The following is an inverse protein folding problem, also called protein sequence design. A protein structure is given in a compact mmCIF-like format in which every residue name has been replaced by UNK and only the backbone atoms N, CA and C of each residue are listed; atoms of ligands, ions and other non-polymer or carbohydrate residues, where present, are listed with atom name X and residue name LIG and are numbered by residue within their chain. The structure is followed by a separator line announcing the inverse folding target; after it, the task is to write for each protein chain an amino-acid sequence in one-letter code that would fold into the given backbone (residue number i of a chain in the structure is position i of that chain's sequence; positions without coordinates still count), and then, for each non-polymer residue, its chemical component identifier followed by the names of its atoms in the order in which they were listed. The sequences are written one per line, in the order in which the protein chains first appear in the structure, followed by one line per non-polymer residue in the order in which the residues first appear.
data_IF_179622070064
#
_entry.id   IF_179622070064
#
_cell.length_a   1.000
_cell.length_b   1.000
_cell.length_c   1.000
_cell.angle_alpha   90.00
_cell.angle_beta   90.00
_cell.angle_gamma   90.00
#
_symmetry.space_group_name_H-M   'P 1'
#
loop_
_entity.id
_entity.type
_entity.pdbx_description
1 polymer ?
#
# COMPACT_ATOMS: atom_id res chain seq x y z
N UNK A 1 -9.75 -0.57 -12.15
CA UNK A 1 -9.02 -0.33 -10.64
C UNK A 1 -7.51 -0.86 -10.79
N UNK A 2 -6.32 -0.37 -9.85
CA UNK A 2 -4.91 -1.00 -9.87
C UNK A 2 -5.01 -0.82 -8.43
N UNK A 3 -5.20 -2.48 -7.95
CA UNK A 3 -4.70 -2.42 -6.59
C UNK A 3 -3.09 -2.22 -6.48
N UNK A 4 -2.91 -1.25 -5.73
CA UNK A 4 -1.31 -0.64 -5.47
C UNK A 4 -0.69 -1.80 -4.77
N UNK A 5 -1.25 -2.27 -3.87
CA UNK A 5 -0.72 -2.80 -2.67
C UNK A 5 -0.88 -4.32 -2.41
N UNK A 6 -0.05 -5.48 -2.47
CA UNK A 6 -0.55 -6.79 -2.74
C UNK A 6 0.99 -7.63 -2.51
N UNK A 7 0.56 -9.09 -2.01
CA UNK A 7 1.60 -9.97 -2.20
C UNK A 7 1.44 -11.13 -2.58
N UNK A 8 0.97 -11.34 -3.62
CA UNK A 8 0.89 -11.77 -5.00
C UNK A 8 1.78 -13.15 -5.34
N UNK A 9 2.85 -12.74 -5.15
CA UNK A 9 4.02 -13.92 -5.87
C UNK A 9 4.19 -15.12 -5.04
N UNK A 10 4.29 -16.34 -5.56
CA UNK A 10 4.52 -17.22 -4.48
C UNK A 10 6.09 -17.48 -3.82
N UNK A 11 5.75 -18.30 -2.39
CA UNK A 11 6.96 -18.41 -1.87
C UNK A 11 7.99 -16.96 -1.59
N UNK A 12 7.66 -15.69 -2.14
CA UNK A 12 8.49 -14.76 -2.00
C UNK A 12 8.43 -14.17 -0.97
N UNK A 13 7.42 -14.46 0.27
CA UNK A 13 7.20 -13.64 1.61
C UNK A 13 6.33 -14.00 1.92
N UNK A 14 5.45 -13.19 3.16
CA UNK A 14 4.45 -14.20 3.99
C UNK A 14 3.34 -14.24 3.15
N UNK A 15 3.14 -13.66 1.66
CA UNK A 15 1.80 -13.85 1.28
C UNK A 15 1.84 -15.31 0.54
N UNK A 16 0.71 -15.67 -0.62
CA UNK A 16 0.87 -16.66 -1.50
C UNK A 16 1.98 -17.63 -1.32
N UNK A 17 1.55 -18.55 -1.10
CA UNK A 17 2.66 -20.15 -0.12
C UNK A 17 2.59 -20.90 -1.95
N UNK A 18 1.86 -20.82 -2.31
CA UNK A 18 2.12 -21.48 -4.05
C UNK A 18 1.72 -20.74 -5.43
N UNK A 19 1.82 -21.55 -6.32
CA UNK A 19 1.35 -21.17 -7.83
C UNK A 19 -0.03 -21.05 -8.02
N UNK A 20 -0.63 -21.97 -7.04
CA UNK A 20 -2.30 -22.31 -7.87
C UNK A 20 -3.03 -21.09 -6.26
N UNK A 21 -2.00 -20.62 -5.22
CA UNK A 21 -2.57 -19.98 -4.06
C UNK A 21 -2.63 -18.04 -5.11
N UNK A 22 -1.66 -18.29 -6.18
CA UNK A 22 -1.26 -17.00 -6.79
C UNK A 22 -2.82 -16.73 -7.94
N UNK A 23 -2.89 -17.68 -8.38
CA UNK A 23 -3.75 -18.02 -9.28
C UNK A 23 -5.37 -17.48 -8.69
N UNK A 24 -5.25 -17.63 -7.67
CA UNK A 24 -6.98 -18.09 -7.19
C UNK A 24 -6.84 -16.09 -6.73
N UNK A 25 -5.68 -15.65 -5.96
CA UNK A 25 -5.92 -14.13 -5.65
C UNK A 25 -5.42 -13.56 -7.00
N UNK A 26 -5.32 -13.93 -8.38
CA UNK A 26 -5.63 -13.28 -9.62
C UNK A 26 -6.65 -13.18 -10.16
N UNK A 27 -7.85 -14.75 -10.35
CA UNK A 27 -8.59 -14.70 -10.40
C UNK A 27 -10.08 -13.74 -9.60
N UNK A 28 -9.20 -13.84 -8.05
CA UNK A 28 -10.48 -13.03 -7.39
C UNK A 28 -10.55 -11.13 -7.58
N UNK A 29 -9.02 -11.00 -7.57
CA UNK A 29 -8.81 -9.41 -8.03
C UNK A 29 -9.43 -9.55 -9.52
N UNK A 30 -9.22 -10.21 -10.68
CA UNK A 30 -10.49 -9.84 -11.65
C UNK A 30 -12.20 -9.77 -11.63
N UNK A 31 -12.46 -10.67 -10.74
CA UNK A 31 -13.60 -10.61 -10.46
C UNK A 31 -13.85 -9.84 -9.29
N UNK A 32 -13.21 -8.74 -8.37
CA UNK A 32 -13.52 -7.50 -7.49
C UNK A 32 -13.44 -6.36 -8.68
N UNK A 33 -12.79 -6.56 -9.65
CA UNK A 33 -13.11 -5.63 -11.16
C UNK A 33 -11.49 -4.68 -11.38
N UNK A 34 -10.70 -5.24 -11.01
CA UNK A 34 -9.19 -4.60 -11.16
C UNK A 34 -8.89 -4.71 -12.48
N UNK A 35 -8.07 -4.41 -13.26
CA UNK A 35 -7.53 -4.05 -14.01
C UNK A 35 -5.75 -4.31 -14.16
N UNK A 36 -5.58 -4.26 -12.93
CA UNK A 36 -3.91 -3.91 -13.06
C UNK A 36 -3.25 -4.70 -11.31
N UNK A 37 -2.21 -4.99 -10.74
CA UNK A 37 -2.21 -5.59 -9.56
C UNK A 37 -0.43 -5.49 -9.77
N UNK A 38 -0.53 -4.44 -8.48
CA UNK A 38 0.88 -4.30 -7.97
C UNK A 38 1.72 -4.90 -7.11
N UNK A 39 3.01 -6.11 -7.25
CA UNK A 39 3.24 -7.09 -6.55
C UNK A 39 4.37 -6.42 -5.66
N UNK A 40 4.02 -6.05 -4.72
CA UNK A 40 4.57 -5.15 -3.75
C UNK A 40 5.29 -6.43 -2.25
N UNK A 41 5.93 -6.93 -3.24
CA UNK A 41 6.21 -8.39 -1.71
C UNK A 41 7.21 -8.04 -1.11
N UNK A 42 7.29 -8.00 0.46
CA UNK A 42 8.10 -7.14 1.62
C UNK A 42 9.75 -7.46 0.89
N UNK A 43 10.52 -6.58 1.03
CA UNK A 43 11.92 -6.67 1.74
C UNK A 43 12.08 -6.69 2.77
N UNK A 44 12.74 -6.95 3.29
CA UNK A 44 13.55 -6.97 4.78
C UNK A 44 14.20 -7.71 4.95
N UNK A 45 15.70 -6.98 5.16
CA UNK A 45 16.81 -7.32 5.39
C UNK A 45 16.90 -8.61 6.45
N UNK A 46 17.80 -9.48 5.94
CA UNK A 46 17.94 -10.94 7.14
C UNK A 46 16.18 -11.90 7.21
N UNK A 47 15.44 -11.45 6.12
CA UNK A 47 14.20 -12.26 6.47
C UNK A 47 13.47 -12.53 5.04
N UNK A 48 13.32 -11.43 4.34
CA UNK A 48 12.60 -11.43 3.07
C UNK A 48 13.26 -10.55 2.00
N UNK A 49 14.64 -11.53 1.36
CA UNK A 49 15.63 -11.36 0.15
C UNK A 49 15.51 -11.57 -1.11
N UNK A 50 14.03 -12.00 -1.54
CA UNK A 50 14.08 -12.23 -2.71
C UNK A 50 14.17 -11.10 -3.88
N UNK A 51 15.57 -11.23 -4.17
CA UNK A 51 15.87 -10.05 -5.43
C UNK A 51 14.67 -9.71 -6.66
N UNK A 52 14.87 -8.53 -7.44
CA UNK A 52 14.40 -8.32 -8.07
C UNK A 52 14.45 -9.20 -9.22
N UNK A 53 15.45 -9.60 -9.73
CA UNK A 53 15.39 -10.54 -11.12
C UNK A 53 14.76 -11.29 -10.83
N UNK A 54 14.71 -12.31 -9.99
CA UNK A 54 13.85 -13.67 -9.63
C UNK A 54 12.22 -13.46 -9.30
N UNK A 55 12.00 -12.18 -8.85
CA UNK A 55 10.80 -11.70 -8.64
C UNK A 55 10.38 -11.14 -10.23
N UNK A 56 11.08 -10.69 -11.10
CA UNK A 56 10.64 -10.49 -12.74
C UNK A 56 10.79 -11.94 -13.18
N UNK A 57 11.10 -12.83 -12.82
CA UNK A 57 10.90 -14.01 -13.16
C UNK A 57 9.20 -14.59 -13.31
N UNK A 58 8.96 -14.12 -11.99
CA UNK A 58 7.62 -14.78 -11.17
C UNK A 58 6.56 -13.78 -12.12
N UNK A 59 6.71 -12.64 -12.19
CA UNK A 59 5.87 -11.37 -13.20
C UNK A 59 5.09 -11.82 -14.56
N UNK A 60 6.83 -12.18 -15.28
CA UNK A 60 7.04 -12.74 -16.36
C UNK A 60 6.10 -14.19 -16.69
N UNK A 61 6.44 -15.21 -15.70
CA UNK A 61 5.74 -16.17 -16.19
C UNK A 61 3.97 -16.55 -15.49
N UNK A 62 3.44 -15.38 -14.88
CA UNK A 62 1.92 -14.96 -14.21
C UNK A 62 1.39 -14.47 -15.44
N UNK A 63 2.34 -13.24 -16.00
CA UNK A 63 1.51 -12.90 -16.85
C UNK A 63 1.35 -13.51 -18.32
N UNK A 64 2.34 -14.11 -18.65
CA UNK A 64 1.98 -15.43 -19.69
C UNK A 64 0.88 -16.07 -19.59
N UNK A 65 1.03 -16.81 -18.20
CA UNK A 65 -0.59 -17.67 -18.25
C UNK A 65 -1.18 -16.82 -17.93
N UNK A 66 -1.63 -15.37 -17.65
CA UNK A 66 -2.86 -14.59 -17.99
C UNK A 66 -3.12 -14.72 -19.44
N UNK A 67 -2.75 -14.28 -20.28
CA UNK A 67 -2.50 -14.27 -21.07
C UNK A 67 -3.09 -15.45 -22.25
N UNK A 68 -2.46 -16.72 -21.97
CA UNK A 68 -3.06 -18.15 -21.96
C UNK A 68 -4.22 -18.22 -21.60
N UNK A 69 -4.54 -18.06 -20.75
CA UNK A 69 -5.94 -17.88 -20.00
C UNK A 69 -7.24 -17.09 -20.53
N UNK A 70 -6.71 -16.31 -21.66
CA UNK A 70 -7.46 -14.61 -21.46
C UNK A 70 -8.23 -13.87 -20.66
N UNK A 71 -7.22 -14.44 -19.48
CA UNK A 71 -7.19 -13.14 -18.54
C UNK A 71 -6.70 -12.19 -18.48
N UNK A 72 -7.77 -10.81 -18.69
CA UNK A 72 -7.33 -9.06 -19.04
C UNK A 72 -7.18 -8.67 -17.52
N UNK A 73 -5.84 -9.44 -17.46
CA UNK A 73 -5.37 -8.82 -16.28
C UNK A 73 -3.74 -8.29 -16.06
N UNK A 74 -2.92 -7.30 -15.91
CA UNK A 74 -1.81 -6.66 -16.04
C UNK A 74 -1.16 -7.10 -14.43
N UNK A 75 0.20 -7.26 -14.28
CA UNK A 75 1.06 -7.42 -13.36
C UNK A 75 2.05 -6.88 -13.52
N UNK A 76 2.01 -5.60 -12.42
CA UNK A 76 3.94 -4.73 -12.01
C UNK A 76 4.26 -5.19 -10.85
N UNK A 77 5.67 -4.84 -11.04
CA UNK A 77 6.47 -5.17 -9.69
C UNK A 77 6.59 -4.15 -8.64
N UNK A 78 6.81 -4.31 -7.87
CA UNK A 78 7.06 -3.62 -6.61
C UNK A 78 7.96 -3.86 -5.85
N UNK A 79 8.11 -3.63 -4.93
CA UNK A 79 8.33 -3.69 -3.08
C UNK A 79 7.39 -3.09 -2.00
N UNK A 80 7.39 -3.80 -1.14
CA UNK A 80 6.88 -2.94 0.32
C UNK A 80 8.61 -3.27 1.24
N UNK A 81 8.95 -2.05 1.15
CA UNK A 81 10.30 -2.35 2.03
C UNK A 81 10.37 -1.94 3.77
N UNK A 82 10.65 -2.73 4.16
CA UNK A 82 10.69 -2.80 5.86
C UNK A 82 11.83 -0.89 5.96
N UNK A 83 11.39 -0.12 6.58
CA UNK A 83 11.93 0.67 6.89
C UNK A 83 13.62 0.45 7.45
N UNK A 84 14.47 1.06 6.54
CA UNK A 84 15.89 1.07 6.69
C UNK A 84 16.75 1.88 6.14
N UNK A 85 18.16 2.98 7.12
CA UNK A 85 19.05 3.64 6.58
C UNK A 85 19.86 2.86 5.21
N UNK A 86 19.53 2.07 5.00
CA UNK A 86 20.42 1.20 3.49
C UNK A 86 19.32 1.26 2.70
N UNK A 87 18.28 2.04 2.61
CA UNK A 87 16.79 1.90 1.25
C UNK A 87 17.20 2.03 0.24
N UNK A 88 18.27 3.49 0.32
CA UNK A 88 19.00 3.99 -0.97
C UNK A 88 20.24 3.17 -1.93
N UNK A 89 20.50 2.06 -0.87
CA UNK A 89 21.93 1.42 -1.69
C UNK A 89 20.87 0.21 -2.23
N UNK A 90 19.70 -0.38 -1.31
CA UNK A 90 18.86 -1.52 -1.63
C UNK A 90 18.22 -0.77 -2.89
N UNK A 91 17.75 -0.06 -3.31
CA UNK A 91 17.46 0.52 -4.73
C UNK A 91 18.49 0.70 -5.89
N UNK A 92 19.43 0.99 -5.55
CA UNK A 92 20.44 1.29 -6.27
C UNK A 92 21.51 -0.17 -6.67
N UNK A 93 21.20 -0.92 -5.68
CA UNK A 93 22.10 -2.07 -6.06
C UNK A 93 21.41 -3.54 -6.39
N UNK A 94 20.04 -3.06 -7.00
CA UNK A 94 18.63 -4.19 -7.31
C UNK A 94 18.28 -4.48 -6.47
N UNK A 95 18.69 -5.03 -5.00
CA UNK A 95 18.21 -6.13 -4.15
C UNK A 95 16.53 -5.76 -4.26
N UNK A 96 16.35 -4.53 -3.60
CA UNK A 96 14.72 -3.56 -3.69
C UNK A 96 14.25 -2.96 -4.92
N UNK A 97 13.41 -3.10 -5.16
CA UNK A 97 12.68 -1.84 -6.15
C UNK A 97 11.53 -1.06 -6.17
N UNK A 98 11.76 0.18 -6.78
CA UNK A 98 10.15 1.05 -6.89
C UNK A 98 9.46 0.34 -7.44
N UNK A 99 7.87 0.87 -6.94
CA UNK A 99 6.90 0.73 -8.16
C UNK A 99 6.86 1.10 -9.62
N UNK A 100 7.56 -0.65 -10.24
CA UNK A 100 6.96 -0.20 -11.89
C UNK A 100 8.41 0.40 -11.88
N UNK A 101 9.65 0.51 -11.57
CA UNK A 101 11.29 1.50 -11.52
C UNK A 101 10.22 2.48 -11.62
N UNK A 102 9.57 3.40 -11.07
CA UNK A 102 9.20 4.58 -10.98
C UNK A 102 9.58 5.23 -10.06
N UNK A 103 10.02 6.49 -9.80
CA UNK A 103 10.21 7.37 -8.79
C UNK A 103 9.43 6.77 -7.23
N UNK A 104 8.56 6.02 -7.62
CA UNK A 104 7.76 5.88 -6.39
C UNK A 104 8.39 4.57 -5.39
N UNK A 105 8.38 4.74 -4.39
CA UNK A 105 9.20 3.48 -3.45
C UNK A 105 7.94 3.32 -1.81
N UNK A 106 7.11 2.01 -2.18
CA UNK A 106 6.02 2.15 -0.72
C UNK A 106 7.43 1.26 -0.13
N UNK A 107 7.08 1.54 1.35
CA UNK A 107 7.88 1.55 2.63
C UNK A 107 6.58 1.46 3.48
N UNK A 108 6.96 0.80 4.60
CA UNK A 108 6.40 0.28 5.42
C UNK A 108 7.48 0.50 7.54
N UNK A 109 6.62 0.91 8.13
CA UNK A 109 7.23 1.05 9.35
C UNK A 109 6.95 0.09 10.37
N UNK A 110 7.83 -0.59 11.65
CA UNK A 110 7.44 -1.13 12.01
C UNK A 110 5.61 -1.23 13.08
N UNK A 111 5.23 -1.80 13.19
CA UNK A 111 3.35 -1.92 13.35
C UNK A 111 3.52 -1.23 14.35
N UNK A 112 4.15 -1.64 15.89
CA UNK A 112 4.19 -1.33 17.65
C UNK A 112 5.09 -0.33 17.88
N UNK A 113 6.18 0.52 17.19
CA UNK A 113 7.04 1.77 17.34
C UNK A 113 6.96 2.39 16.50
N UNK A 114 7.82 3.67 16.98
CA UNK A 114 7.75 5.00 16.09
C UNK A 114 9.09 4.58 15.75
N UNK A 115 9.73 4.32 14.70
CA UNK A 115 11.42 5.16 14.09
C UNK A 115 11.55 5.90 14.55
N UNK A 116 12.56 6.10 15.41
CA UNK A 116 13.24 7.49 15.90
C UNK A 116 13.92 8.14 14.65
N UNK A 117 14.40 7.69 13.83
CA UNK A 117 15.46 8.20 12.68
C UNK A 117 14.66 8.34 11.69
N UNK A 118 13.07 8.16 11.28
CA UNK A 118 12.32 7.92 10.51
C UNK A 118 12.19 9.59 9.32
N UNK A 119 12.27 10.14 9.99
CA UNK A 119 12.48 11.29 9.45
C UNK A 119 13.88 11.72 8.94
N UNK A 120 14.73 11.24 8.98
CA UNK A 120 16.38 11.28 8.16
C UNK A 120 15.81 10.39 7.23
N UNK A 121 15.71 9.39 7.45
CA UNK A 121 15.24 8.47 6.11
C UNK A 121 14.37 8.82 5.27
N UNK A 122 13.60 9.57 5.06
CA UNK A 122 12.59 10.39 4.77
C UNK A 122 12.99 11.30 3.71
N UNK A 123 13.71 12.23 4.88
CA UNK A 123 14.51 13.49 3.54
C UNK A 123 15.52 12.55 2.69
N UNK A 124 16.46 11.54 3.32
CA UNK A 124 17.38 11.35 2.26
C UNK A 124 16.89 10.59 1.41
N UNK A 125 15.81 9.91 1.45
CA UNK A 125 14.26 9.34 0.33
C UNK A 125 14.27 10.70 -0.79
N UNK A 126 13.98 11.65 -0.32
CA UNK A 126 13.68 13.13 -1.02
C UNK A 126 14.48 13.64 -1.36
N UNK A 127 15.81 13.54 -0.92
CA UNK A 127 17.25 14.08 -1.97
C UNK A 127 17.29 13.20 -2.67
N UNK A 128 17.33 11.87 -2.73
CA UNK A 128 17.58 11.27 -4.07
C UNK A 128 16.42 11.11 -4.81
N UNK A 129 15.78 12.22 -5.08
CA UNK A 129 14.23 12.26 -5.68
C UNK A 129 13.51 11.40 -5.54
N UNK A 130 13.40 10.83 -4.60
CA UNK A 130 12.51 9.22 -4.52
C UNK A 130 11.10 9.98 -3.94
N UNK A 131 10.10 9.64 -4.33
CA UNK A 131 8.91 9.66 -4.02
C UNK A 131 8.33 8.62 -2.76
N UNK A 132 8.29 8.90 -1.43
CA UNK A 132 8.16 8.29 -0.33
C UNK A 132 6.48 7.72 -0.65
N UNK A 133 6.40 6.26 -0.28
CA UNK A 133 4.59 6.15 -0.35
C UNK A 133 4.52 5.31 1.12
N UNK A 134 4.03 5.69 2.44
CA UNK A 134 3.71 4.87 3.00
C UNK A 134 2.80 4.19 3.19
N UNK A 135 2.70 2.50 3.51
CA UNK A 135 2.02 1.75 3.82
C UNK A 135 1.21 1.95 4.85
N UNK A 136 -0.16 1.81 4.23
CA UNK A 136 -1.43 1.17 5.37
C UNK A 136 -0.86 2.06 6.93
N UNK A 137 -0.81 3.38 7.08
CA UNK A 137 -0.89 4.26 7.89
C UNK A 137 -1.75 4.28 9.50
N UNK A 138 -2.93 4.04 9.05
CA UNK A 138 -4.12 3.59 9.78
C UNK A 138 -3.23 2.20 10.74
N UNK A 139 -3.02 1.23 10.11
CA UNK A 139 -2.33 0.34 11.36
C UNK A 139 -1.10 0.76 11.78
N UNK A 140 -0.22 1.68 12.35
CA UNK A 140 0.71 1.85 13.17
C UNK A 140 0.13 2.26 14.37
N UNK A 141 0.53 1.87 15.88
CA UNK A 141 -0.41 1.90 17.11
C UNK A 141 -0.09 3.26 17.28
N UNK A 142 1.12 3.89 16.74
CA UNK A 142 2.03 5.26 17.02
C UNK A 142 1.39 6.09 16.61
N UNK A 143 0.94 6.24 15.17
CA UNK A 143 -0.32 6.94 14.13
C UNK A 143 -1.93 6.50 14.74
N UNK A 144 -2.06 5.31 15.28
CA UNK A 144 -3.89 5.57 15.96
C UNK A 144 -3.93 6.62 17.32
N UNK A 145 -2.69 6.69 17.80
CA UNK A 145 -2.22 7.46 18.77
C UNK A 145 -2.71 9.22 18.98
N UNK A 146 -1.20 9.26 17.69
CA UNK A 146 -0.92 10.63 17.26
C UNK A 146 -1.51 10.60 15.65
N UNK A 147 -2.60 10.85 14.85
CA UNK A 147 -2.37 10.76 14.04
C UNK A 147 -2.43 11.93 12.74
N UNK A 148 -2.00 13.29 13.89
CA UNK A 148 -1.58 14.15 13.48
C UNK A 148 0.33 14.04 12.89
N UNK A 149 0.61 13.22 13.19
CA UNK A 149 1.69 12.67 12.26
C UNK A 149 1.75 12.75 10.77
N UNK A 150 0.60 11.99 10.54
CA UNK A 150 0.68 12.16 9.05
C UNK A 150 -0.12 13.29 8.16
N UNK A 151 -0.48 14.10 8.88
CA UNK A 151 -0.70 15.41 8.01
C UNK A 151 1.70 15.72 8.33
N UNK A 152 1.63 15.89 9.19
CA UNK A 152 3.12 16.57 8.96
C UNK A 152 4.20 15.54 8.16
N UNK A 153 3.99 14.35 7.61
CA UNK A 153 4.82 13.78 6.26
C UNK A 153 4.09 13.72 5.19
N UNK A 154 2.85 14.29 5.18
CA UNK A 154 2.12 14.37 4.31
C UNK A 154 2.84 15.72 3.22
N UNK A 155 3.01 16.91 4.71
CA UNK A 155 3.75 17.98 4.36
C UNK A 155 5.00 18.19 3.82
N UNK A 156 5.62 17.43 4.39
CA UNK A 156 6.98 17.24 4.04
C UNK A 156 7.35 15.82 2.55
N UNK A 157 6.48 15.64 1.74
CA UNK A 157 5.92 14.95 0.52
C UNK A 157 5.76 13.48 0.67
N UNK A 158 5.68 13.01 2.00
CA UNK A 158 5.63 11.68 1.88
C UNK A 158 3.63 11.49 1.73
N UNK A 159 3.59 10.45 0.49
CA UNK A 159 2.59 9.93 0.45
C UNK A 159 1.63 8.69 1.43
N UNK A 160 0.49 8.86 1.06
CA UNK A 160 -0.35 7.75 2.20
C UNK A 160 -1.13 6.80 1.25
N UNK A 161 -0.68 5.14 1.54
CA UNK A 161 -1.53 4.01 0.99
C UNK A 161 -2.17 3.54 1.90
N UNK A 162 -3.47 2.98 1.72
CA UNK A 162 -4.43 2.76 2.88
C UNK A 162 -4.94 1.55 2.46
N UNK A 163 -5.03 0.56 3.22
CA UNK A 163 -6.13 -0.86 2.80
C UNK A 163 -7.65 -0.76 2.87
N UNK A 164 -7.87 -1.41 1.71
CA UNK A 164 -9.39 -1.55 1.85
C UNK A 164 -10.06 -2.34 2.90
N UNK A 165 -9.33 -3.00 3.06
CA UNK A 165 -9.65 -4.01 4.49
C UNK A 165 -10.05 -3.11 5.84
N UNK A 166 -9.15 -2.28 5.63
CA UNK A 166 -9.03 -1.23 6.99
C UNK A 166 -10.98 -0.50 7.40
N UNK A 167 -11.12 -0.09 6.30
CA UNK A 167 -12.59 0.52 6.21
C UNK A 167 -13.55 -0.48 6.69
N UNK A 168 -13.64 -1.78 6.58
CA UNK A 168 -14.59 -2.71 7.05
C UNK A 168 -14.01 -3.25 8.25
N UNK A 169 -12.79 -2.40 9.14
CA UNK A 169 -12.63 -3.18 10.73
C UNK A 169 -12.11 -4.14 11.03
N UNK A 170 -11.34 -4.74 8.93
CA UNK A 170 -10.12 -5.99 9.36
C UNK A 170 -8.87 -5.79 10.51
N UNK A 171 -8.73 -4.75 10.15
CA UNK A 171 -7.45 -4.65 11.54
C UNK A 171 -7.50 -3.77 12.94
N UNK A 172 -8.97 -3.96 12.71
CA UNK A 172 -9.73 -3.42 14.63
C UNK A 172 -10.08 -2.01 14.16
N UNK A 173 -11.30 -1.46 15.58
CA UNK A 173 -12.03 -0.59 15.66
C UNK A 173 -10.88 0.70 15.16
N UNK A 174 -9.78 0.26 15.84
CA UNK A 174 -8.92 2.03 15.71
C UNK A 174 -7.96 2.18 14.02
N UNK A 175 -7.55 0.83 13.85
CA UNK A 175 -7.25 0.70 12.36
C UNK A 175 -8.55 1.98 11.44
N UNK A 176 -10.02 1.23 11.58
CA UNK A 176 -10.89 1.50 11.25
C UNK A 176 -11.49 2.97 11.34
N UNK A 177 -11.56 3.75 12.53
CA UNK A 177 -11.09 4.90 12.94
C UNK A 177 -10.35 5.91 12.00
N UNK A 178 -9.09 5.38 12.16
CA UNK A 178 -8.27 6.33 11.43
C UNK A 178 -7.87 6.32 10.37
N UNK A 179 -8.56 5.07 9.39
CA UNK A 179 -8.59 5.23 7.91
C UNK A 179 -9.86 6.44 7.20
N UNK A 180 -10.96 5.90 8.20
CA UNK A 180 -11.91 7.15 7.68
C UNK A 180 -11.59 8.45 7.99
N UNK A 181 -10.55 8.63 8.95
CA UNK A 181 -10.31 10.22 9.45
C UNK A 181 -9.35 10.35 8.35
N UNK A 182 -8.21 9.84 7.76
CA UNK A 182 -7.50 10.15 6.65
C UNK A 182 -8.60 10.03 5.26
N UNK A 183 -9.24 9.75 4.89
CA UNK A 183 -10.02 9.62 4.08
C UNK A 183 -10.69 10.75 3.95
N UNK A 184 -11.59 11.17 5.50
CA UNK A 184 -12.10 12.13 5.32
C UNK A 184 -11.81 13.79 5.31
N UNK A 185 -9.95 13.47 5.28
CA UNK A 185 -9.34 14.85 5.26
C UNK A 185 -7.68 14.99 4.47
N UNK A 186 -8.85 14.31 3.15
CA UNK A 186 -7.47 14.33 1.96
C UNK A 186 -6.56 13.78 2.06
N UNK A 187 -5.93 12.79 3.50
CA UNK A 187 -4.88 12.48 3.60
C UNK A 187 -4.83 10.36 2.80
N UNK A 188 -5.40 10.21 1.77
CA UNK A 188 -5.28 9.06 1.43
C UNK A 188 -4.82 9.28 -0.32
N UNK A 189 -3.87 8.95 -1.08
CA UNK A 189 -3.11 8.95 -2.14
C UNK A 189 -3.55 7.63 -3.01
N UNK A 190 -3.41 6.16 -2.21
CA UNK A 190 -3.51 4.99 -2.99
C UNK A 190 -4.10 4.24 -2.74
N UNK A 191 -5.22 3.04 -2.67
CA UNK A 191 -5.73 2.11 -1.64
C UNK A 191 -5.01 0.78 -2.69
N UNK A 192 -5.07 0.00 -1.60
CA UNK A 192 -4.49 -1.38 -1.99
C UNK A 192 -4.94 -2.34 -1.04
N UNK A 193 -5.13 -3.55 -1.52
CA UNK A 193 -5.51 -4.78 -0.85
C UNK A 193 -5.00 -5.27 0.62
N UNK A 194 -3.51 -5.28 0.49
CA UNK A 194 -2.56 -5.83 1.00
C UNK A 194 -3.17 -7.27 1.01
N UNK A 195 -3.49 -8.17 0.35
CA UNK A 195 -3.79 -9.38 0.08
C UNK A 195 -2.64 -10.19 0.38
N UNK A 196 -2.44 -11.34 0.91
CA UNK A 196 -1.49 -12.32 1.42
C UNK A 196 -2.26 -14.02 1.27
N UNK A 197 -3.40 -13.76 1.45
CA UNK A 197 -4.38 -15.69 1.18
C UNK A 197 -5.18 -15.46 0.52
N UNK A 198 -5.92 -16.27 -0.44
CA UNK A 198 -7.03 -16.40 -1.08
C UNK A 198 -8.41 -16.01 0.05
N UNK A 199 -9.26 -15.74 -0.47
CA UNK A 199 -11.06 -15.56 -0.01
C UNK A 199 -10.69 -14.44 1.37
N UNK A 200 -9.60 -13.47 1.61
CA UNK A 200 -9.95 -13.04 2.32
C UNK A 200 -9.63 -11.42 2.46
N UNK A 201 -9.91 -10.71 0.87
CA UNK A 201 -9.69 -9.35 0.77
C UNK A 201 -10.25 -8.78 -0.56
N UNK A 202 -9.98 -9.74 -1.39
CA UNK A 202 -10.46 -9.41 -2.67
C UNK A 202 -12.68 -9.74 -2.66
N UNK A 203 -12.39 -10.56 -1.71
CA UNK A 203 -14.70 -11.19 -2.09
C UNK A 203 -15.19 -9.74 -1.49
N UNK A 204 -14.54 -9.06 -0.43
CA UNK A 204 -15.35 -7.50 0.33
C UNK A 204 -14.58 -6.44 -0.76
N UNK A 205 -13.98 -6.52 -1.58
CA UNK A 205 -13.66 -5.75 -2.06
C UNK A 205 -15.06 -4.05 -2.24
N UNK A 206 -16.04 -4.75 -3.11
CA UNK A 206 -17.10 -4.29 -3.41
C UNK A 206 -17.93 -3.14 -2.36
N UNK A 207 -17.79 -3.93 -1.28
CA UNK A 207 -18.18 -3.27 0.32
C UNK A 207 -17.19 -2.40 0.53
N UNK A 208 -16.33 -2.28 0.51
CA UNK A 208 -15.20 -1.08 0.73
C UNK A 208 -15.08 0.04 0.08
N UNK A 209 -15.37 -0.34 -1.30
CA UNK A 209 -15.85 0.93 -2.36
C UNK A 209 -16.81 1.60 -2.00
N UNK A 210 -17.69 0.44 -1.45
CA UNK A 210 -19.31 1.45 -1.36
C UNK A 210 -18.75 2.83 0.06
N UNK A 211 -18.24 1.59 1.25
CA UNK A 211 -18.10 2.28 2.41
C UNK A 211 -17.48 3.82 2.09
N UNK A 212 -16.15 3.38 1.48
CA UNK A 212 -15.35 4.68 1.08
C UNK A 212 -15.74 5.36 0.20
N UNK A 213 -16.69 5.24 -1.04
CA UNK A 213 -17.12 6.05 -1.88
C UNK A 213 -18.21 6.81 -1.16
N UNK A 214 -19.12 6.61 -0.25
CA UNK A 214 -19.93 7.66 0.82
C UNK A 214 -19.52 8.36 1.35
N UNK A 215 -17.70 7.97 1.81
CA UNK A 215 -16.96 9.18 2.56
C UNK A 215 -16.64 10.42 1.62
N UNK A 216 -15.58 9.80 0.59
CA UNK A 216 -14.95 10.92 -0.13
C UNK A 216 -15.85 11.06 -1.93
N UNK A 217 -17.03 10.85 -2.07
CA UNK A 217 -17.67 10.61 -3.57
C UNK A 217 -16.71 9.61 -4.64
N UNK A 218 -17.47 9.81 -5.78
CA UNK A 218 -17.53 8.75 -6.80
C UNK A 218 -15.58 9.25 -7.58
N UNK A 219 -15.68 10.53 -8.00
CA UNK A 219 -14.55 11.47 -8.37
C UNK A 219 -12.95 10.94 -7.93
N UNK A 220 -13.00 11.08 -6.11
CA UNK A 220 -12.00 10.99 -5.36
C UNK A 220 -11.68 9.33 -5.69
N UNK A 221 -12.60 8.83 -5.22
CA UNK A 221 -12.05 6.99 -5.20
C UNK A 221 -11.70 6.83 -6.58
N UNK A 222 -12.17 7.05 -7.84
CA UNK A 222 -11.23 6.80 -9.37
C UNK A 222 -9.79 7.21 -9.40
N UNK A 223 -10.14 8.61 -8.53
CA UNK A 223 -8.41 8.90 -8.72
C UNK A 223 -7.34 8.31 -7.96
N UNK A 224 -7.60 7.63 -6.83
CA UNK A 224 -6.75 7.42 -5.89
C UNK A 224 -6.54 5.86 -6.01
N UNK A 225 -8.03 5.43 -6.84
CA UNK A 225 -8.10 3.73 -7.15
C UNK A 225 -7.30 3.45 -8.45
N UNK A 226 -7.45 4.34 -9.48
CA UNK A 226 -7.33 4.39 -10.71
C UNK A 226 -6.37 5.45 -11.31
N UNK A 227 -6.42 6.45 -11.54
CA UNK A 227 -5.99 7.63 -11.95
C UNK A 227 -4.32 8.19 -11.07
N UNK A 228 -4.49 7.82 -9.93
CA UNK A 228 -2.73 8.07 -9.29
C UNK A 228 -2.24 7.00 -9.69
N UNK A 229 -2.53 5.62 -9.26
CA UNK A 229 -1.66 4.45 -9.87
C UNK A 229 -1.46 4.91 -11.20
N UNK A 230 -2.20 4.72 -12.09
CA UNK A 230 -1.71 4.80 -13.38
C UNK A 230 -0.61 6.05 -13.81
N UNK A 231 -0.77 7.04 -13.33
CA UNK A 231 0.43 8.27 -12.74
C UNK A 231 1.62 7.52 -12.46
N UNK A 232 1.91 6.63 -10.86
CA UNK A 232 2.81 6.22 -10.49
C UNK A 232 3.28 5.32 -11.80
N UNK A 233 2.74 4.42 -12.14
CA UNK A 233 3.10 2.87 -13.40
C UNK A 233 3.55 3.88 -14.22
N UNK A 234 3.57 4.67 -14.61
CA UNK A 234 4.13 6.35 -16.11
C UNK A 234 5.44 6.90 -15.97
N UNK A 235 5.45 6.64 -14.16
CA UNK A 235 6.82 8.05 -13.55
C UNK A 235 6.11 9.03 -13.95
N UNK A 236 5.11 9.79 -13.65
CA UNK A 236 4.14 10.90 -13.90
C UNK A 236 4.02 11.54 -12.05
N UNK A 237 4.37 12.55 -11.90
CA UNK A 237 3.63 13.00 -10.81
C UNK A 237 2.21 13.19 -10.55
N UNK A 238 1.85 13.06 -9.43
CA UNK A 238 -0.35 12.80 -8.99
C UNK A 238 0.30 14.26 -8.43
N UNK A 239 -1.61 14.67 -8.62
CA UNK A 239 -1.67 16.05 -8.06
C UNK A 239 -2.33 15.75 -6.62
N UNK A 240 -1.97 16.00 -5.49
CA UNK A 240 -2.36 15.81 -4.31
C UNK A 240 -3.66 17.12 -4.13
N UNK A 241 -4.90 16.83 -3.52
CA UNK A 241 -5.17 17.49 -2.40
C UNK A 241 -4.64 18.20 -1.24
N UNK A 242 -5.05 19.12 -1.07
CA UNK A 242 -4.23 19.81 0.63
C UNK A 242 -5.22 19.26 1.44
N UNK A 243 -4.47 18.67 2.01
CA UNK A 243 -4.79 17.80 3.30
C UNK A 243 -4.97 18.65 4.45
N UNK A 244 -6.35 18.05 4.91
CA UNK A 244 -6.47 19.10 6.11
C UNK A 244 -6.34 18.53 7.58
N UNK A 245 -5.74 19.08 8.41
CA UNK A 245 -5.43 18.71 9.60
C UNK A 245 -6.87 18.63 10.50
N UNK A 246 -6.72 17.53 11.80
CA UNK A 246 -7.43 16.68 12.24
C UNK A 246 -7.22 16.00 13.60
N UNK A 247 -8.02 16.59 14.51
CA UNK A 247 -7.65 15.87 16.07
C UNK A 247 -8.81 15.03 16.55
N UNK A 248 -8.62 13.74 17.01
CA UNK A 248 -9.34 12.73 17.67
C UNK A 248 -10.51 13.58 19.08
N UNK A 249 -11.39 13.65 18.47
CA UNK A 249 -12.56 13.85 19.85
C UNK A 249 -11.85 13.33 21.32
N UNK A 250 -12.67 13.86 22.28
CA UNK A 250 -12.49 12.77 23.63
C UNK A 250 -12.32 11.76 23.42
N UNK A 251 -13.70 11.58 23.05
CA UNK A 251 -14.25 9.84 22.82
C UNK A 251 -13.60 9.24 21.72
N UNK A 252 -13.39 9.77 21.05
CA UNK A 252 -12.07 8.78 20.13
C UNK A 252 -10.85 8.53 20.70
N UNK A 253 -10.45 9.50 21.29
CA UNK A 253 -8.89 9.26 22.00
C UNK A 253 -9.35 8.38 23.22
N UNK A 254 -10.21 7.96 23.63
CA UNK A 254 -10.50 7.07 24.60
C UNK A 254 -10.60 5.86 24.32
N UNK A 255 -11.25 5.20 22.75
CA UNK A 255 -11.54 4.47 22.23
C UNK A 255 -9.77 4.17 21.39
N UNK A 256 -9.13 4.77 21.06
CA UNK A 256 -7.99 4.47 20.67
C UNK A 256 -6.67 4.28 21.85
N UNK A 257 -7.08 4.87 23.11
CA UNK A 257 -6.42 4.54 23.82
C UNK A 257 -6.57 3.40 25.10
N UNK A 258 -7.34 2.77 24.81
CA UNK A 258 -8.35 1.36 25.62
C UNK A 258 -7.55 0.48 24.87
N UNK A 259 -6.16 -0.54 26.10
CA UNK A 259 -6.07 -1.32 26.17
C UNK A 259 -6.73 -2.80 25.64
N UNK A 260 -6.74 -3.58 24.73
CA UNK A 260 -7.62 -4.47 23.95
C UNK A 260 -6.65 -5.14 24.51
#
# INVERSE_FOLDING_TARGET
MIDFHSHILPNVDDGSKSVEETFELLKEAKNAGFEGIISTSHYMEEYYEVNVAERKVWINALSENLYKKNIDLKLYLGNEIYITENIINLLETGKATSINNSNYVLFEFPLNSKPMNMYDIIYDMLEYKIIPVLAHPERYSFVQKEPELIYDLIQKGVLMQSNFGSILGRYGEKAQLIVRKLLENNMVHFLGSDVHKPNTVYPQINDALSEIRAIIGKNKLEEITSINPKFVLDNRRIDIDEPREFKLSLKEKMMVNLKK
#
